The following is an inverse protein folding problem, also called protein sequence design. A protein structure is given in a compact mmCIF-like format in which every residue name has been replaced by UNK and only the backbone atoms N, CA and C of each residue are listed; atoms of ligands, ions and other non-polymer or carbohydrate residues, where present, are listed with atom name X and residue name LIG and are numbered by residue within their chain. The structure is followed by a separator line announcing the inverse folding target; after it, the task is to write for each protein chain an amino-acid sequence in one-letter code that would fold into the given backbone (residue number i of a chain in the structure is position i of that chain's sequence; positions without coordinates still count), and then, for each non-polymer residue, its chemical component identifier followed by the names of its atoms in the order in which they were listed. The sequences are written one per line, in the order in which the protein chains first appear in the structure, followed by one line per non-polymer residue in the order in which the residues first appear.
data_IF_619735647333
#
_entry.id   IF_619735647333
#
_cell.length_a   1.000
_cell.length_b   1.000
_cell.length_c   1.000
_cell.angle_alpha   90.00
_cell.angle_beta   90.00
_cell.angle_gamma   90.00
#
_symmetry.space_group_name_H-M   'P 1'
#
loop_
_entity.id
_entity.type
_entity.pdbx_description
1 polymer ?
#
# COMPACT_ATOMS: atom_id res chain seq x y z
N UNK A 1 4.80 -9.12 -18.21
CA UNK A 1 5.13 -9.04 -17.07
C UNK A 1 6.46 -8.90 -16.45
N UNK A 2 6.56 -7.45 -15.67
CA UNK A 2 7.52 -6.72 -15.49
C UNK A 2 7.73 -7.20 -14.34
N UNK A 3 8.91 -7.87 -13.48
CA UNK A 3 9.54 -8.32 -12.48
C UNK A 3 9.75 -6.59 -12.16
N UNK A 4 9.75 -6.40 -10.49
CA UNK A 4 10.20 -5.99 -9.63
C UNK A 4 11.76 -6.08 -9.56
N UNK A 5 12.46 -6.86 -10.24
CA UNK A 5 13.90 -7.87 -10.30
C UNK A 5 14.72 -6.49 -11.04
N UNK A 6 15.72 -6.42 -10.26
CA UNK A 6 17.13 -5.63 -10.93
C UNK A 6 17.45 -4.26 -10.26
N UNK A 7 17.33 -4.26 -8.95
CA UNK A 7 18.68 -3.21 -8.71
C UNK A 7 19.36 -4.17 -7.61
N UNK A 8 20.76 -4.94 -8.07
CA UNK A 8 21.36 -5.73 -7.65
C UNK A 8 21.57 -5.65 -6.13
N UNK A 9 21.37 -6.92 -5.82
CA UNK A 9 21.25 -7.63 -4.55
C UNK A 9 22.49 -8.14 -4.26
N UNK A 10 23.50 -7.71 -3.08
CA UNK A 10 24.57 -8.01 -2.33
C UNK A 10 23.64 -8.96 -1.36
N UNK A 11 24.12 -10.51 -1.47
CA UNK A 11 23.79 -11.61 -0.73
C UNK A 11 24.19 -11.40 0.32
N UNK A 12 23.13 -11.19 1.73
CA UNK A 12 24.00 -11.13 3.16
C UNK A 12 22.45 -12.24 3.48
N UNK A 13 23.07 -13.59 4.16
CA UNK A 13 22.33 -14.33 4.92
C UNK A 13 21.78 -13.64 6.21
N UNK A 14 20.13 -13.59 7.16
CA UNK A 14 19.54 -13.43 7.58
C UNK A 14 19.28 -12.34 8.76
N UNK A 15 19.74 -11.11 8.24
CA UNK A 15 19.56 -10.19 9.41
C UNK A 15 18.68 -8.51 8.02
N UNK A 16 17.62 -8.15 8.21
CA UNK A 16 16.67 -6.93 7.23
C UNK A 16 17.80 -6.21 6.85
N UNK A 17 17.86 -6.45 5.17
CA UNK A 17 19.00 -5.71 4.32
C UNK A 17 18.87 -4.16 4.20
N UNK A 18 19.76 -3.32 5.18
CA UNK A 18 19.55 -2.18 4.85
C UNK A 18 20.96 -1.68 4.95
N UNK A 19 20.67 -1.12 3.30
CA UNK A 19 21.50 -0.61 2.77
C UNK A 19 21.48 0.69 3.07
N UNK A 20 23.22 1.40 3.81
CA UNK A 20 23.05 2.68 4.02
C UNK A 20 23.77 3.33 2.95
N UNK A 21 23.13 4.23 1.84
CA UNK A 21 24.10 4.88 0.94
C UNK A 21 24.80 6.47 1.81
N UNK A 22 25.83 6.68 2.34
CA UNK A 22 26.01 7.97 2.77
C UNK A 22 26.47 9.22 1.56
N UNK A 23 26.25 9.84 1.28
CA UNK A 23 26.69 10.51 0.44
C UNK A 23 27.42 11.56 1.02
N UNK A 24 28.64 12.80 0.61
CA UNK A 24 29.41 13.23 1.18
C UNK A 24 28.72 14.60 1.82
N UNK A 25 28.85 14.90 3.01
CA UNK A 25 28.44 15.81 3.98
C UNK A 25 26.74 15.93 4.60
N UNK A 26 26.31 14.87 4.64
CA UNK A 26 24.80 14.71 5.55
C UNK A 26 24.86 13.70 6.20
N UNK A 27 24.83 13.72 7.78
CA UNK A 27 24.61 12.89 8.88
C UNK A 27 23.74 11.92 8.81
N UNK A 28 22.32 12.21 7.63
CA UNK A 28 21.00 11.68 7.42
C UNK A 28 21.33 10.23 6.69
N UNK A 29 21.55 9.24 7.18
CA UNK A 29 21.41 7.72 6.63
C UNK A 29 19.96 7.78 6.10
N UNK A 30 19.73 7.82 4.89
CA UNK A 30 18.10 6.88 4.61
C UNK A 30 18.26 5.89 3.92
N UNK A 31 17.48 5.01 4.90
CA UNK A 31 17.41 3.91 4.80
C UNK A 31 16.83 3.44 3.73
N UNK A 32 17.07 2.43 2.62
CA UNK A 32 16.47 1.95 1.47
C UNK A 32 15.86 0.41 2.30
N UNK A 33 14.62 0.32 2.18
CA UNK A 33 14.12 -0.76 3.02
C UNK A 33 13.15 -1.65 1.30
N UNK A 34 13.45 -2.66 1.13
CA UNK A 34 12.79 -3.60 0.63
C UNK A 34 11.16 -4.10 1.25
N UNK A 35 10.69 -3.03 2.58
CA UNK A 35 9.26 -3.55 2.60
C UNK A 35 7.89 -2.27 2.23
N UNK A 36 6.55 -3.41 2.13
CA UNK A 36 5.36 -2.58 2.03
C UNK A 36 5.12 -1.65 3.02
N UNK A 37 6.06 -0.37 2.98
CA UNK A 37 5.45 0.46 4.27
C UNK A 37 4.59 2.14 4.00
N UNK A 38 3.35 2.10 4.90
CA UNK A 38 3.06 3.16 4.62
C UNK A 38 3.49 4.27 5.84
N UNK A 39 2.94 5.70 5.42
CA UNK A 39 3.44 6.28 6.90
C UNK A 39 2.37 6.09 7.82
N UNK A 40 2.83 6.60 9.44
CA UNK A 40 2.56 6.51 10.12
C UNK A 40 1.07 7.39 10.48
N UNK A 41 0.65 8.19 9.65
CA UNK A 41 -0.60 9.03 9.80
C UNK A 41 -1.56 8.64 8.70
N UNK A 42 -1.56 7.89 7.87
CA UNK A 42 -2.31 7.06 7.22
C UNK A 42 -3.26 6.09 8.09
N UNK A 43 -4.78 6.80 7.38
CA UNK A 43 -5.82 6.46 8.48
C UNK A 43 -6.78 5.32 7.74
N UNK A 44 -7.22 4.14 8.58
CA UNK A 44 -7.77 3.41 8.69
C UNK A 44 -8.96 3.06 9.27
N UNK A 45 -9.90 2.23 8.99
CA UNK A 45 -11.36 2.17 9.69
C UNK A 45 -11.37 0.94 9.96
N UNK A 46 -11.51 0.98 11.58
CA UNK A 46 -11.57 0.06 12.39
C UNK A 46 -12.67 -0.76 13.04
N UNK A 47 -13.29 -1.65 13.21
CA UNK A 47 -14.89 -2.32 13.66
C UNK A 47 -13.96 -2.24 15.14
N UNK A 48 -14.32 -1.30 16.35
CA UNK A 48 -14.13 -1.75 17.67
C UNK A 48 -15.70 -1.69 18.31
N UNK A 49 -16.09 -2.63 19.10
CA UNK A 49 -17.14 -2.34 20.00
C UNK A 49 -18.49 -2.30 18.76
N UNK A 50 -18.53 -2.71 17.70
CA UNK A 50 -19.67 -3.01 16.85
C UNK A 50 -20.18 -1.15 16.09
N UNK A 51 -18.74 -0.46 16.32
CA UNK A 51 -18.59 0.76 16.06
C UNK A 51 -17.48 1.14 15.29
N UNK A 52 -17.74 1.87 13.43
CA UNK A 52 -16.74 2.14 12.98
C UNK A 52 -16.06 3.34 13.38
N UNK A 53 -14.29 3.67 13.53
CA UNK A 53 -13.14 4.00 14.58
C UNK A 53 -12.34 4.87 13.51
N UNK A 54 -11.82 6.03 13.16
CA UNK A 54 -10.47 6.20 12.44
C UNK A 54 -9.68 6.24 13.24
N UNK A 55 -8.24 5.45 12.78
CA UNK A 55 -7.37 5.26 13.14
C UNK A 55 -6.23 5.70 12.46
N UNK A 56 -5.36 6.28 13.22
CA UNK A 56 -3.93 6.24 12.60
C UNK A 56 -3.08 4.76 12.13
N UNK A 57 -2.60 4.69 10.76
CA UNK A 57 -1.55 2.77 11.04
C UNK A 57 -0.56 3.06 11.85
N UNK A 58 -0.28 4.20 12.81
CA UNK A 58 1.04 4.11 13.55
C UNK A 58 0.11 3.24 15.27
N UNK A 59 -1.12 3.69 15.22
CA UNK A 59 -2.22 2.96 16.35
C UNK A 59 -2.44 1.71 16.17
N UNK A 60 -2.48 1.11 15.35
CA UNK A 60 -3.36 -0.08 14.74
C UNK A 60 -2.84 -1.40 15.51
N UNK A 61 -3.65 -2.44 16.16
CA UNK A 61 -2.50 -3.17 16.73
C UNK A 61 -2.91 -4.51 16.31
N UNK A 62 -2.27 -5.76 16.60
CA UNK A 62 -2.35 -6.71 16.08
C UNK A 62 -3.88 -7.58 16.49
N UNK A 63 -4.44 -8.39 15.66
CA UNK A 63 -6.15 -8.50 16.26
C UNK A 63 -7.23 -7.60 15.92
N UNK A 64 -6.91 -6.11 15.40
CA UNK A 64 -8.15 -5.33 14.97
C UNK A 64 -8.47 -5.83 13.69
N UNK A 65 -9.73 -5.45 13.70
CA UNK A 65 -10.35 -5.63 12.24
C UNK A 65 -10.44 -4.38 11.42
N UNK A 66 -9.89 -4.25 10.45
CA UNK A 66 -9.48 -2.91 10.13
C UNK A 66 -10.63 -2.87 8.15
N UNK A 67 -10.88 -2.00 7.85
CA UNK A 67 -11.99 -2.26 6.87
C UNK A 67 -11.24 -2.49 5.26
N UNK A 68 -11.65 -3.24 4.33
CA UNK A 68 -10.99 -3.53 3.07
C UNK A 68 -12.40 -3.59 2.49
N UNK A 69 -11.57 -4.19 1.17
CA UNK A 69 -12.86 -4.42 0.03
C UNK A 69 -12.62 -6.20 -0.57
N UNK A 70 -13.60 -7.37 -0.95
CA UNK A 70 -13.50 -8.33 -1.18
C UNK A 70 -14.05 -8.34 -2.85
N UNK A 71 -13.99 -7.71 -3.52
CA UNK A 71 -14.59 -7.14 -4.96
C UNK A 71 -15.51 -7.13 -5.14
N UNK A 72 -16.53 -7.27 -4.17
CA UNK A 72 -18.22 -6.84 -4.19
C UNK A 72 -18.77 -5.87 -3.36
N UNK A 73 -18.28 -5.97 -1.97
CA UNK A 73 -18.62 -5.03 -0.66
C UNK A 73 -17.49 -4.71 0.10
N UNK A 74 -17.73 -3.71 1.07
CA UNK A 74 -16.54 -3.70 2.17
C UNK A 74 -16.87 -5.00 3.15
N UNK A 75 -15.86 -5.63 3.51
CA UNK A 75 -15.41 -6.40 4.97
C UNK A 75 -14.70 -5.77 5.89
N UNK A 76 -14.44 -6.72 6.75
CA UNK A 76 -13.27 -6.17 7.76
C UNK A 76 -12.36 -7.45 7.86
N UNK A 77 -11.02 -7.12 7.77
CA UNK A 77 -10.38 -7.99 7.97
C UNK A 77 -9.37 -8.23 9.49
N UNK A 78 -8.77 -9.00 9.82
CA UNK A 78 -8.03 -9.29 11.02
C UNK A 78 -6.44 -8.71 10.59
N UNK A 79 -6.01 -7.97 11.39
CA UNK A 79 -4.56 -7.65 11.78
C UNK A 79 -3.63 -8.47 11.71
N UNK A 80 -2.62 -9.06 10.97
CA UNK A 80 -1.73 -10.16 11.71
C UNK A 80 -0.66 -9.49 12.10
N UNK A 81 -0.38 -8.44 11.86
CA UNK A 81 0.80 -7.82 12.53
C UNK A 81 0.76 -6.42 12.34
N UNK A 82 1.96 -5.18 13.17
CA UNK A 82 1.93 -4.10 12.35
C UNK A 82 3.03 -3.54 13.10
N UNK A 83 4.18 -3.67 12.10
CA UNK A 83 5.49 -3.54 12.67
C UNK A 83 6.00 -2.04 12.46
N UNK A 84 6.60 -1.18 13.44
CA UNK A 84 7.24 0.18 13.29
C UNK A 84 8.51 0.00 12.78
N UNK A 85 9.05 0.40 11.40
CA UNK A 85 10.57 0.40 11.04
C UNK A 85 10.88 1.72 11.71
N UNK A 86 11.74 2.34 12.50
CA UNK A 86 12.52 3.70 12.71
C UNK A 86 13.44 3.88 11.82
N UNK A 87 13.52 5.41 11.65
CA UNK A 87 14.68 5.52 10.67
C UNK A 87 13.74 6.76 9.63
N UNK A 88 14.63 7.51 8.37
CA UNK A 88 14.12 8.20 7.71
C UNK A 88 13.60 7.27 6.17
N UNK A 89 12.84 7.71 5.79
CA UNK A 89 12.19 6.51 4.61
C UNK A 89 11.66 7.25 3.35
N UNK A 90 11.73 6.97 2.15
CA UNK A 90 11.39 7.75 1.44
C UNK A 90 10.23 7.50 0.39
N UNK A 91 8.95 8.42 0.73
CA UNK A 91 7.97 7.57 0.80
C UNK A 91 7.08 8.77 -0.78
N UNK A 92 6.52 8.25 -1.38
CA UNK A 92 5.60 8.24 -2.37
C UNK A 92 4.64 8.94 -1.71
N UNK A 93 3.99 10.26 -1.94
CA UNK A 93 2.57 10.95 -1.92
C UNK A 93 1.93 10.85 -3.06
N UNK A 94 0.72 9.79 -3.38
CA UNK A 94 -0.02 10.13 -4.38
C UNK A 94 -1.02 10.13 -4.52
N UNK A 95 -1.50 11.20 -5.24
CA UNK A 95 -2.86 12.22 -5.10
C UNK A 95 -3.73 11.80 -6.16
N UNK A 96 -4.93 11.30 -5.81
CA UNK A 96 -5.74 10.93 -7.02
C UNK A 96 -7.35 11.48 -6.71
N UNK A 97 -7.99 11.80 -7.75
CA UNK A 97 -9.35 12.96 -7.70
C UNK A 97 -10.13 11.90 -8.66
N UNK A 98 -11.53 12.05 -8.21
CA UNK A 98 -12.78 11.72 -9.09
C UNK A 98 -13.12 12.17 -10.04
N UNK A 99 -14.25 12.93 -10.67
CA UNK A 99 -14.67 13.53 -11.72
C UNK A 99 -15.86 14.84 -11.00
N UNK A 100 -15.76 14.69 -9.76
CA UNK A 100 -16.60 15.70 -9.03
C UNK A 100 -14.99 16.37 -8.24
N UNK A 101 -14.10 16.26 -8.82
CA UNK A 101 -13.22 17.13 -7.99
C UNK A 101 -12.78 16.22 -6.25
N UNK A 102 -13.62 15.31 -5.63
CA UNK A 102 -13.31 14.80 -4.41
C UNK A 102 -11.36 14.16 -4.97
N UNK A 103 -10.62 14.90 -3.40
CA UNK A 103 -9.19 13.92 -3.78
C UNK A 103 -9.26 13.79 -2.55
N UNK A 104 -7.96 12.50 -2.61
CA UNK A 104 -7.80 11.48 -1.92
C UNK A 104 -5.96 11.50 -2.01
N UNK A 105 -4.91 11.07 -1.07
CA UNK A 105 -3.79 10.99 -0.90
C UNK A 105 -3.50 10.03 -0.15
N UNK A 106 -2.42 8.64 -0.58
CA UNK A 106 -1.43 7.97 0.41
C UNK A 106 -0.40 7.94 0.11
N UNK A 107 0.61 8.22 1.21
CA UNK A 107 1.73 8.07 1.69
C UNK A 107 2.67 6.78 1.88
N UNK A 108 3.20 5.87 1.17
CA UNK A 108 3.87 4.87 0.83
C UNK A 108 5.32 4.37 0.51
N UNK A 109 5.63 3.95 0.87
CA UNK A 109 7.47 3.58 0.20
C UNK A 109 7.34 2.66 -1.20
N UNK A 110 8.36 3.39 -1.85
CA UNK A 110 8.41 3.42 -3.55
C UNK A 110 8.22 1.66 -3.88
N UNK A 111 8.69 0.62 -2.80
CA UNK A 111 8.34 -0.79 -3.39
C UNK A 111 6.81 -1.37 -2.74
N UNK A 112 5.85 -0.36 -2.40
CA UNK A 112 4.39 -0.65 -1.85
C UNK A 112 4.09 -1.07 -3.15
N UNK A 113 3.47 -2.03 -3.38
CA UNK A 113 2.69 -2.92 -4.24
C UNK A 113 1.32 -2.15 -4.64
N UNK A 114 0.50 -1.33 -5.45
CA UNK A 114 -0.78 -0.62 -5.44
C UNK A 114 -1.57 -1.33 -6.50
N UNK A 115 -2.85 -1.59 -6.50
CA UNK A 115 -3.44 -1.84 -7.04
C UNK A 115 -4.15 -1.07 -8.06
N UNK A 116 -3.97 -1.45 -8.95
CA UNK A 116 -3.96 -0.12 -10.87
C UNK A 116 -5.50 -0.87 -11.31
N UNK A 117 -6.65 -0.20 -11.61
CA UNK A 117 -7.53 -0.53 -12.24
C UNK A 117 -6.82 0.59 -13.66
N UNK A 118 -7.23 -0.52 -14.70
CA UNK A 118 -7.08 -0.62 -16.10
C UNK A 118 -8.70 -0.80 -16.87
N UNK A 119 -9.35 0.65 -16.90
CA UNK A 119 -10.77 1.29 -17.86
C UNK A 119 -10.55 -0.25 -19.06
N UNK A 120 -9.27 0.36 -19.72
CA UNK A 120 -9.75 0.12 -21.14
C UNK A 120 -9.29 -1.46 -21.59
N UNK A 121 -8.95 -2.17 -20.88
CA UNK A 121 -8.77 -3.83 -20.66
C UNK A 121 -10.14 -4.32 -19.64
N UNK A 122 -10.80 -3.78 -18.42
CA UNK A 122 -11.12 -4.15 -17.40
C UNK A 122 -10.68 -5.10 -16.55
N UNK A 123 -9.52 -4.65 -16.23
CA UNK A 123 -8.61 -5.35 -15.61
C UNK A 123 -7.55 -4.64 -14.50
N UNK A 124 -7.19 -5.90 -13.51
CA UNK A 124 -6.38 -5.23 -12.34
C UNK A 124 -5.19 -5.64 -12.43
N UNK A 125 -4.18 -4.83 -11.94
CA UNK A 125 -2.54 -4.43 -11.99
C UNK A 125 -2.16 -4.29 -10.93
N UNK A 126 -0.75 -4.75 -10.46
CA UNK A 126 -0.24 -4.19 -9.28
C UNK A 126 1.33 -3.52 -9.88
N UNK A 127 1.02 -2.37 -9.11
CA UNK A 127 2.57 -1.73 -9.90
C UNK A 127 2.70 -1.12 -8.87
N UNK A 128 4.39 -0.94 -8.45
CA UNK A 128 5.12 -0.56 -7.32
C UNK A 128 4.62 0.82 -6.96
N UNK A 129 4.89 1.52 -6.39
CA UNK A 129 4.41 3.08 -6.34
C UNK A 129 5.31 4.09 -7.24
N UNK A 130 6.66 3.34 -7.12
CA UNK A 130 7.31 4.23 -7.91
C UNK A 130 7.50 4.02 -9.24
N UNK A 131 6.18 3.03 -9.43
CA UNK A 131 5.77 2.70 -11.29
C UNK A 131 4.54 3.51 -11.89
N UNK A 132 3.87 4.12 -10.48
CA UNK A 132 2.67 4.65 -10.46
C UNK A 132 2.94 5.85 -10.95
N UNK A 133 1.44 6.52 -12.35
CA UNK A 133 1.92 7.16 -13.23
C UNK A 133 0.54 8.25 -13.53
N UNK A 134 0.81 9.49 -13.21
CA UNK A 134 -0.73 10.39 -13.77
C UNK A 134 -0.79 9.45 -14.44
N UNK A 135 -2.76 9.57 -14.58
CA UNK A 135 -3.74 8.91 -15.33
C UNK A 135 -3.97 7.25 -15.03
N UNK A 136 -3.11 6.95 -13.80
CA UNK A 136 -3.32 5.69 -13.52
C UNK A 136 -4.47 5.78 -12.76
N UNK A 137 -5.14 4.51 -12.47
CA UNK A 137 -6.49 4.79 -11.72
C UNK A 137 -6.98 4.04 -10.66
N UNK A 138 -6.94 4.48 -9.56
CA UNK A 138 -7.35 3.69 -7.74
C UNK A 138 -8.55 3.18 -7.85
N UNK A 139 -8.95 2.03 -7.18
CA UNK A 139 -9.91 1.54 -6.32
C UNK A 139 -10.18 2.37 -4.80
N UNK A 140 -11.21 3.49 -4.47
CA UNK A 140 -11.03 4.27 -3.44
C UNK A 140 -12.55 3.32 -2.82
N UNK A 141 -13.39 3.44 -1.89
CA UNK A 141 -14.33 3.29 -1.03
C UNK A 141 -15.70 4.19 -1.70
N UNK A 142 -15.17 5.01 -2.58
CA UNK A 142 -16.48 5.95 -3.12
C UNK A 142 -16.26 6.02 -4.68
N UNK A 143 -15.25 4.92 -4.97
CA UNK A 143 -15.74 4.77 -6.79
C UNK A 143 -13.76 4.84 -7.00
N UNK A 144 -13.66 5.54 -8.30
CA UNK A 144 -12.64 5.31 -9.32
C UNK A 144 -11.85 7.23 -9.03
N UNK A 145 -10.74 6.65 -8.86
CA UNK A 145 -10.42 7.87 -8.53
C UNK A 145 -8.97 8.20 -9.55
N UNK A 146 -8.65 8.79 -10.20
CA UNK A 146 -7.64 8.92 -11.03
C UNK A 146 -6.55 9.81 -10.46
N UNK A 147 -5.22 9.42 -10.60
CA UNK A 147 -3.64 9.60 -10.16
C UNK A 147 -4.13 10.97 -10.86
N UNK A 148 -3.37 12.23 -10.11
CA UNK A 148 -2.98 13.40 -10.75
C UNK A 148 -1.78 14.17 -10.63
N UNK A 149 -1.21 14.00 -9.23
CA UNK A 149 -0.25 14.18 -8.92
C UNK A 149 0.94 12.99 -7.94
N UNK A 150 2.16 13.11 -8.09
CA UNK A 150 3.00 12.57 -7.15
C UNK A 150 4.43 13.12 -6.86
N UNK A 151 4.04 13.04 -5.67
CA UNK A 151 5.40 13.44 -4.86
C UNK A 151 6.53 12.69 -4.23
N UNK A 152 7.84 12.83 -4.10
CA UNK A 152 8.73 12.25 -3.22
C UNK A 152 8.90 13.04 -1.92
N UNK A 153 8.63 12.52 -0.74
CA UNK A 153 8.93 12.87 0.78
C UNK A 153 9.81 11.92 1.24
N UNK A 154 10.62 12.98 2.40
CA UNK A 154 11.64 12.01 3.63
C UNK A 154 10.56 11.94 4.58
N UNK A 155 9.97 11.08 5.58
CA UNK A 155 9.77 11.39 6.08
C UNK A 155 10.54 10.04 7.30
N UNK A 156 9.81 10.21 8.65
CA UNK A 156 10.25 9.49 9.84
C UNK A 156 9.25 8.29 9.75
N UNK A 157 10.10 7.35 10.26
CA UNK A 157 9.44 5.80 10.36
C UNK A 157 8.62 5.40 9.55
N UNK A 158 8.25 4.13 9.25
CA UNK A 158 6.94 3.87 8.52
C UNK A 158 6.55 2.53 9.50
N UNK A 159 5.20 1.73 8.88
CA UNK A 159 4.68 1.05 9.42
C UNK A 159 4.21 -0.33 8.10
N UNK A 160 4.92 -1.03 8.84
CA UNK A 160 4.28 -2.41 7.70
C UNK A 160 2.87 -3.40 8.76
N UNK A 161 1.80 -3.21 7.44
CA UNK A 161 0.87 -3.44 8.32
C UNK A 161 0.72 -4.74 7.47
N UNK A 162 0.55 -5.83 8.06
CA UNK A 162 -0.22 -7.19 7.25
C UNK A 162 -1.47 -8.00 7.88
N UNK A 163 -2.01 -7.52 6.95
CA UNK A 163 -3.60 -8.45 7.15
C UNK A 163 -4.15 -9.37 6.63
N UNK A 164 -4.84 -10.33 7.07
CA UNK A 164 -5.48 -11.63 6.70
C UNK A 164 -5.54 -11.85 5.00
N UNK A 165 -6.51 -10.70 4.52
CA UNK A 165 -6.41 -10.59 2.81
C UNK A 165 -6.01 -10.00 2.13
N UNK A 166 -4.37 -9.53 2.72
CA UNK A 166 -3.38 -9.11 2.01
C UNK A 166 -3.74 -7.08 1.40
N UNK A 167 -4.89 -6.83 2.07
CA UNK A 167 -4.78 -5.44 1.41
C UNK A 167 -5.82 -4.94 2.63
N UNK A 168 -5.79 -3.69 2.68
CA UNK A 168 -6.87 -2.62 3.72
C UNK A 168 -7.09 -1.19 2.67
N UNK A 169 -8.19 -1.20 3.12
CA UNK A 169 -8.49 0.39 2.82
C UNK A 169 -7.55 1.64 3.62
N UNK A 170 -6.95 2.27 3.17
CA UNK A 170 -5.90 3.16 3.58
C UNK A 170 -6.37 4.66 2.91
N UNK A 171 -6.54 5.75 3.76
CA UNK A 171 -7.16 7.01 3.51
C UNK A 171 -8.26 6.45 2.45
N UNK A 172 -9.20 5.85 2.50
CA UNK A 172 -10.16 5.29 2.00
C UNK A 172 -9.65 4.87 0.55
N UNK A 173 -8.39 4.21 0.06
CA UNK A 173 -7.47 3.73 -1.22
C UNK A 173 -7.84 2.45 -0.94
N UNK A 174 -8.25 1.70 -1.82
CA UNK A 174 -7.52 0.06 -1.49
C UNK A 174 -6.18 0.15 -2.30
N UNK A 175 -5.74 -1.02 -1.28
CA UNK A 175 -4.53 -0.77 -1.21
C UNK A 175 -3.33 -2.59 -0.74
N UNK A 176 -2.57 -2.79 -1.15
CA UNK A 176 -1.93 -4.02 -0.45
C UNK A 176 -1.28 -4.02 0.59
N UNK A 177 -1.52 -5.04 1.93
CA UNK A 177 -0.96 -5.00 2.82
C UNK A 177 0.53 -6.27 2.71
N UNK A 178 1.41 -6.18 3.61
CA UNK A 178 1.87 -6.97 3.89
C UNK A 178 1.74 -8.79 3.72
N UNK A 179 1.66 -9.41 3.32
CA UNK A 179 1.41 -10.90 3.17
C UNK A 179 2.27 -11.49 4.11
N UNK A 180 2.22 -11.90 5.69
CA UNK A 180 3.27 -13.10 6.20
C UNK A 180 3.55 -14.40 5.15
N UNK A 181 3.19 -14.77 4.60
CA UNK A 181 3.61 -15.60 3.77
C UNK A 181 5.23 -14.99 2.83
N UNK A 182 6.26 -15.48 3.23
CA UNK A 182 7.51 -14.70 2.80
C UNK A 182 7.93 -15.84 1.28
N UNK A 183 6.78 -16.37 1.15
CA UNK A 183 6.71 -17.11 -0.26
C UNK A 183 6.12 -16.15 -1.20
N UNK A 184 7.07 -15.56 -2.05
CA UNK A 184 6.31 -14.73 -2.70
C UNK A 184 6.37 -15.25 -4.30
N UNK A 185 5.05 -16.23 -3.56
CA UNK A 185 4.73 -17.23 -4.99
C UNK A 185 3.80 -16.17 -5.80
N UNK A 186 3.91 -16.19 -7.29
CA UNK A 186 2.92 -15.98 -7.99
C UNK A 186 1.29 -15.91 -7.92
N UNK A 187 0.82 -17.22 -6.95
CA UNK A 187 -0.25 -17.34 -6.21
C UNK A 187 -0.99 -16.59 -5.36
N UNK A 188 0.47 -15.86 -4.46
CA UNK A 188 -0.31 -14.55 -3.60
C UNK A 188 -0.80 -13.56 -4.69
N UNK A 189 0.38 -12.96 -5.35
CA UNK A 189 -0.50 -11.96 -6.35
C UNK A 189 -2.00 -11.75 -6.68
N UNK A 190 -1.87 -13.77 -7.03
CA UNK A 190 -3.11 -13.97 -8.43
C UNK A 190 -4.14 -13.47 -6.72
N UNK A 191 -4.30 -14.41 -5.67
CA UNK A 191 -5.03 -14.13 -4.75
C UNK A 191 -5.61 -12.45 -4.38
N UNK A 192 -4.61 -11.53 -4.31
CA UNK A 192 -4.63 -10.08 -4.15
C UNK A 192 -5.44 -9.64 -5.28
N UNK A 193 -4.95 -9.93 -6.39
CA UNK A 193 -6.04 -9.38 -7.61
C UNK A 193 -6.84 -10.21 -7.52
N UNK A 194 -7.71 -11.63 -7.40
CA UNK A 194 -8.78 -12.15 -7.77
C UNK A 194 -9.34 -11.26 -6.36
N UNK A 195 -9.18 -11.21 -5.14
CA UNK A 195 -9.80 -10.01 -3.92
C UNK A 195 -10.40 -8.69 -4.48
N UNK A 196 -9.73 -8.36 -5.41
CA UNK A 196 -9.59 -6.62 -5.95
C UNK A 196 -10.64 -7.15 -7.09
N UNK A 197 -10.94 -8.11 -8.24
CA UNK A 197 -11.74 -8.18 -8.96
C UNK A 197 -13.18 -7.83 -8.92
N UNK A 198 -13.19 -6.47 -9.60
CA UNK A 198 -14.89 -5.62 -9.51
C UNK A 198 -15.85 -6.36 -10.63
N UNK A 199 -16.76 -7.07 -9.48
CA UNK A 199 -18.19 -7.14 -10.63
C UNK A 199 -18.07 -6.64 -12.13
N UNK A 200 -18.55 -6.47 -12.94
CA UNK A 200 -18.11 -5.74 -14.31
C UNK A 200 -19.31 -4.52 -14.20
N UNK A 201 -20.80 -5.37 -13.08
CA UNK A 201 -21.67 -4.57 -13.80
C UNK A 201 -22.02 -3.25 -12.88
N UNK A 202 -21.07 -2.71 -11.79
CA UNK A 202 -20.49 -1.68 -10.74
C UNK A 202 -20.01 -0.77 -12.14
N UNK A 203 -19.83 -1.07 -13.35
CA UNK A 203 -18.91 -0.24 -13.92
C UNK A 203 -19.76 0.85 -14.91
N UNK A 204 -21.70 0.96 -14.83
CA UNK A 204 -22.20 1.66 -15.49
C UNK A 204 -22.50 2.95 -15.34
#
# INVERSE_FOLDING_TARGET
MGNCEDADAATVKGESNTTVNQGPGDDTAVVVCNIFCFYGDTIVKVLENKKLKEKHISEIKKGELVQTYNGKELIFTKVKENIKNKGLFTFYEIKCKNENLDTKSISITWNHKMIIYNKSKKEIKLKCANEVKIGDIFRTKYGFFEVFEINKKIMNDCYELAAENGTVLANDIFVTTVYLNRNHSNKNCQKIIDSAKIPIDILN
#
